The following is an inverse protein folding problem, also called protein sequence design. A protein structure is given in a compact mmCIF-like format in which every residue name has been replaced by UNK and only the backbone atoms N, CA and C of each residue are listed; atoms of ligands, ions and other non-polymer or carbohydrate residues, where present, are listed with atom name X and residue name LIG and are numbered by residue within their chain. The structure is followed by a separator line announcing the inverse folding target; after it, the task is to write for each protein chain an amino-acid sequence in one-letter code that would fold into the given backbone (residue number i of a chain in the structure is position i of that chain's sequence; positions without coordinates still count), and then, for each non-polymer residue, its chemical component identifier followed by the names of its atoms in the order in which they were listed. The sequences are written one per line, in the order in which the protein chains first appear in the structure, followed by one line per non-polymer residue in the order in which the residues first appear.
data_IF_130235382636
#
_entry.id   IF_130235382636
#
_cell.length_a   1.000
_cell.length_b   1.000
_cell.length_c   1.000
_cell.angle_alpha   90.00
_cell.angle_beta   90.00
_cell.angle_gamma   90.00
#
_symmetry.space_group_name_H-M   'P 1'
#
loop_
_entity.id
_entity.type
_entity.pdbx_description
1 polymer ?
#
# COMPACT_ATOMS: atom_id res chain seq x y z
N UNK A 1 9.25 9.08 -15.78
CA UNK A 1 8.84 10.95 -14.92
C UNK A 1 7.35 11.10 -15.70
N UNK A 2 6.90 11.37 -14.74
CA UNK A 2 5.73 11.54 -15.06
C UNK A 2 5.60 13.48 -16.36
N UNK A 3 5.07 13.10 -17.26
CA UNK A 3 5.00 14.75 -18.07
C UNK A 3 3.52 15.24 -18.11
N UNK A 4 3.46 16.71 -18.18
CA UNK A 4 2.31 17.26 -18.06
C UNK A 4 2.28 18.69 -18.71
N UNK A 5 1.56 19.29 -18.65
CA UNK A 5 1.47 20.87 -18.22
C UNK A 5 0.76 21.65 -17.55
N UNK A 6 0.89 22.62 -16.61
CA UNK A 6 0.47 23.32 -16.14
C UNK A 6 -1.11 24.63 -17.15
N UNK A 7 -2.25 24.59 -16.94
CA UNK A 7 -2.73 25.78 -17.38
C UNK A 7 -3.34 26.53 -16.15
N UNK A 8 -3.34 27.69 -16.37
CA UNK A 8 -3.99 28.59 -15.76
C UNK A 8 -5.46 29.48 -16.38
N UNK A 9 -6.63 29.51 -15.50
CA UNK A 9 -7.74 29.85 -15.68
C UNK A 9 -7.80 31.52 -14.75
N UNK A 10 -8.23 32.46 -14.89
CA UNK A 10 -8.21 33.72 -14.34
C UNK A 10 -9.81 34.20 -14.99
N UNK A 11 -10.68 34.32 -13.98
CA UNK A 11 -12.23 35.25 -14.10
C UNK A 11 -11.89 36.08 -14.02
N UNK A 12 -12.25 37.13 -15.18
CA UNK A 12 -12.69 38.55 -14.52
C UNK A 12 -14.33 38.83 -14.69
N UNK A 13 -15.00 39.07 -14.28
CA UNK A 13 -16.63 39.45 -14.98
C UNK A 13 -16.42 38.34 -15.26
N UNK A 14 -17.14 38.00 -16.94
CA UNK A 14 -17.94 37.07 -17.39
C UNK A 14 -16.43 36.71 -18.20
N UNK A 15 -15.78 37.01 -18.18
CA UNK A 15 -14.60 36.67 -19.15
C UNK A 15 -13.96 35.54 -18.31
N UNK A 16 -13.16 34.49 -19.07
CA UNK A 16 -12.62 33.74 -19.02
C UNK A 16 -10.86 33.65 -19.72
N UNK A 17 -10.18 33.77 -18.93
CA UNK A 17 -8.85 33.76 -19.74
C UNK A 17 -8.14 32.58 -19.08
N UNK A 18 -7.11 31.63 -20.34
CA UNK A 18 -6.83 31.00 -19.78
C UNK A 18 -4.98 31.96 -19.88
N UNK A 19 -3.99 31.10 -19.30
CA UNK A 19 -2.60 31.29 -19.38
C UNK A 19 -2.28 30.38 -18.82
N UNK A 20 -1.00 30.07 -19.78
CA UNK A 20 -0.07 29.27 -20.24
C UNK A 20 1.37 29.70 -19.47
N UNK A 21 1.39 31.14 -19.40
CA UNK A 21 2.84 31.92 -19.01
C UNK A 21 2.65 31.79 -17.18
N UNK A 22 3.77 32.41 -16.56
CA UNK A 22 3.50 32.36 -15.43
C UNK A 22 3.15 33.80 -14.65
N UNK A 23 2.66 34.42 -15.56
CA UNK A 23 2.05 35.83 -15.22
C UNK A 23 0.95 36.08 -14.87
N UNK A 24 0.69 35.83 -13.97
CA UNK A 24 -0.81 36.13 -13.53
C UNK A 24 -1.51 37.60 -12.96
N UNK A 25 -2.95 37.70 -12.71
CA UNK A 25 -3.00 38.84 -12.26
C UNK A 25 -3.42 38.73 -10.57
N UNK A 26 -2.80 39.63 -9.72
CA UNK A 26 -2.79 39.33 -8.74
C UNK A 26 -4.46 40.06 -8.40
N UNK A 27 -5.24 39.11 -7.39
CA UNK A 27 -6.83 39.99 -7.07
C UNK A 27 -7.70 39.22 -7.67
N UNK A 28 -7.49 38.32 -8.75
CA UNK A 28 -7.94 37.44 -9.49
C UNK A 28 -7.94 36.21 -9.16
N UNK A 29 -9.36 35.83 -9.19
CA UNK A 29 -9.80 34.04 -9.08
C UNK A 29 -8.89 33.27 -10.05
N UNK A 30 -8.08 32.37 -9.17
CA UNK A 30 -7.31 32.02 -10.36
C UNK A 30 -7.55 30.37 -10.12
N UNK A 31 -7.81 29.40 -11.16
CA UNK A 31 -8.06 27.86 -10.97
C UNK A 31 -7.04 27.20 -12.04
N UNK A 32 -5.84 26.31 -11.37
CA UNK A 32 -4.68 26.08 -12.13
C UNK A 32 -5.06 24.54 -11.89
N UNK A 33 -4.76 24.27 -13.17
CA UNK A 33 -4.84 22.63 -13.33
C UNK A 33 -3.74 21.90 -14.15
N UNK A 34 -3.68 20.70 -13.73
CA UNK A 34 -2.32 19.88 -14.79
C UNK A 34 -3.30 19.06 -15.66
N UNK A 35 -2.48 19.23 -16.58
CA UNK A 35 -2.87 18.20 -17.66
C UNK A 35 -1.88 17.24 -17.69
N UNK A 36 -2.09 15.87 -17.59
CA UNK A 36 -1.42 14.75 -17.45
C UNK A 36 -1.21 14.56 -18.85
N UNK A 37 0.28 14.53 -19.40
CA UNK A 37 0.58 13.68 -20.65
C UNK A 37 1.02 12.33 -20.76
N UNK A 38 -0.31 11.40 -21.14
CA UNK A 38 0.45 10.11 -21.16
C UNK A 38 -0.48 9.30 -21.95
N UNK A 39 0.29 9.28 -23.54
CA UNK A 39 -0.21 9.02 -24.91
C UNK A 39 -0.14 7.34 -25.53
N UNK A 40 0.14 6.65 -24.05
CA UNK A 40 0.46 5.52 -23.74
C UNK A 40 -0.73 4.71 -23.12
N UNK A 41 -1.33 5.64 -22.14
CA UNK A 41 -2.14 5.34 -21.31
C UNK A 41 -1.86 4.02 -20.75
N UNK A 42 -0.71 4.85 -20.03
CA UNK A 42 0.01 3.74 -18.90
C UNK A 42 -0.37 4.01 -17.66
N UNK A 43 -1.24 5.14 -17.52
CA UNK A 43 -1.71 5.74 -16.01
C UNK A 43 -2.89 6.39 -15.85
N UNK A 44 -3.75 5.83 -17.40
CA UNK A 44 -5.22 6.20 -17.14
C UNK A 44 -5.99 5.50 -16.18
N UNK A 45 -5.52 4.29 -15.68
CA UNK A 45 -6.06 3.54 -13.71
C UNK A 45 -5.49 4.35 -12.76
N UNK A 46 -4.51 4.63 -12.76
CA UNK A 46 -3.69 5.35 -11.75
C UNK A 46 -4.15 6.78 -11.06
N UNK A 47 -4.77 6.73 -10.17
CA UNK A 47 -5.46 7.91 -9.79
C UNK A 47 -3.81 8.58 -8.74
N UNK A 48 -3.65 9.82 -8.94
CA UNK A 48 -2.25 10.27 -8.85
C UNK A 48 -2.73 11.46 -7.62
N UNK A 49 -1.77 11.71 -6.05
CA UNK A 49 -2.09 12.40 -5.34
C UNK A 49 -1.63 13.49 -6.05
N UNK A 50 -2.33 14.62 -5.55
CA UNK A 50 -1.61 16.45 -6.06
C UNK A 50 -1.39 16.83 -4.88
N UNK A 51 0.14 17.53 -4.40
CA UNK A 51 0.22 18.41 -3.22
C UNK A 51 0.64 19.79 -4.45
N UNK A 52 0.16 20.98 -4.19
CA UNK A 52 0.09 21.90 -4.92
C UNK A 52 0.68 22.75 -3.62
N UNK A 53 2.02 23.37 -3.91
CA UNK A 53 2.63 24.33 -3.33
C UNK A 53 2.86 25.44 -3.81
N UNK A 54 2.19 26.18 -3.47
CA UNK A 54 1.57 27.84 -3.92
C UNK A 54 2.61 28.77 -4.17
N UNK A 55 3.75 28.33 -2.99
CA UNK A 55 4.86 29.03 -2.21
C UNK A 55 4.33 29.98 -1.25
N UNK A 56 2.99 30.56 -1.01
CA UNK A 56 2.98 30.04 0.63
C UNK A 56 1.89 30.04 0.94
N UNK A 57 1.51 28.97 0.48
CA UNK A 57 0.25 27.77 1.15
C UNK A 57 0.41 26.33 0.27
N UNK A 58 0.45 25.05 0.84
CA UNK A 58 0.07 23.87 0.76
C UNK A 58 -1.21 23.64 0.31
N UNK A 59 -1.74 22.95 -0.55
CA UNK A 59 -2.94 22.40 -0.31
C UNK A 59 -2.80 20.97 -1.01
N UNK A 60 -3.09 20.11 -0.43
CA UNK A 60 -3.55 18.22 -0.91
C UNK A 60 -4.47 18.06 -0.52
N UNK A 61 -4.96 16.82 -2.17
CA UNK A 61 -6.05 16.45 -2.65
C UNK A 61 -5.82 15.87 -4.02
N UNK A 62 -6.79 15.07 -3.77
CA UNK A 62 -7.29 14.10 -5.14
C UNK A 62 -7.67 14.73 -6.49
N UNK A 63 -7.52 16.57 -6.85
CA UNK A 63 -7.74 16.57 -7.90
C UNK A 63 -6.57 17.63 -8.40
N UNK A 64 -6.80 17.68 -10.36
CA UNK A 64 -5.87 17.52 -10.94
C UNK A 64 -5.81 19.13 -11.14
N UNK A 65 -6.68 19.87 -10.05
CA UNK A 65 -7.00 21.38 -10.18
C UNK A 65 -7.22 22.16 -8.78
N UNK A 66 -7.23 23.17 -8.39
CA UNK A 66 -6.88 23.46 -7.57
C UNK A 66 -7.10 25.31 -7.88
N UNK A 67 -8.57 25.63 -7.01
CA UNK A 67 -8.76 27.41 -6.60
C UNK A 67 -7.80 28.09 -5.82
N UNK A 68 -7.23 29.24 -6.15
CA UNK A 68 -6.67 29.73 -5.49
C UNK A 68 -6.38 31.19 -6.05
N UNK A 69 -6.57 32.35 -5.12
CA UNK A 69 -7.14 33.48 -5.13
C UNK A 69 -5.06 33.91 -4.69
N UNK A 70 -4.47 34.64 -5.16
CA UNK A 70 -3.01 35.59 -4.09
C UNK A 70 -3.91 37.30 -4.16
N UNK A 71 -3.67 37.69 -3.59
CA UNK A 71 -4.54 38.73 -2.85
C UNK A 71 -3.32 40.02 -2.83
N UNK A 72 -1.52 39.46 -3.02
CA UNK A 72 -1.03 40.48 -3.29
C UNK A 72 0.26 40.11 -4.07
N UNK A 73 0.63 41.00 -5.06
CA UNK A 73 1.59 40.71 -6.17
C UNK A 73 2.79 40.48 -5.69
N UNK A 74 3.41 39.58 -5.98
CA UNK A 74 4.93 38.75 -6.15
C UNK A 74 5.39 37.77 -7.03
N UNK A 75 6.46 37.71 -6.47
CA UNK A 75 6.81 35.86 -7.68
C UNK A 75 6.71 35.23 -6.52
N UNK A 76 5.66 34.33 -6.75
CA UNK A 76 5.77 33.03 -6.34
C UNK A 76 6.26 31.68 -6.92
N UNK A 77 7.00 30.54 -6.54
CA UNK A 77 7.55 29.67 -6.64
C UNK A 77 6.16 28.81 -7.04
N UNK A 78 5.34 28.08 -8.17
CA UNK A 78 4.38 26.95 -7.74
C UNK A 78 5.25 25.73 -7.98
N UNK A 79 4.78 24.51 -6.92
CA UNK A 79 5.36 23.40 -7.28
C UNK A 79 4.38 22.43 -7.23
N UNK A 80 4.32 21.47 -7.85
CA UNK A 80 3.22 20.62 -7.87
C UNK A 80 4.06 19.12 -7.95
N UNK A 81 3.80 18.66 -6.65
CA UNK A 81 4.47 17.09 -6.85
C UNK A 81 2.85 16.06 -6.65
N UNK A 82 3.44 15.21 -7.23
CA UNK A 82 2.54 14.07 -7.58
C UNK A 82 3.29 12.90 -7.35
N UNK A 83 2.30 11.82 -6.30
CA UNK A 83 2.38 10.67 -5.57
C UNK A 83 1.43 9.88 -5.87
N UNK A 84 1.48 8.49 -6.19
CA UNK A 84 0.67 7.58 -6.56
C UNK A 84 1.06 6.36 -5.26
N UNK A 85 0.42 5.47 -5.31
CA UNK A 85 0.37 4.27 -4.47
C UNK A 85 0.85 3.10 -5.91
N UNK A 86 2.51 2.53 -6.39
CA UNK A 86 2.64 2.11 -7.19
C UNK A 86 2.29 0.86 -6.89
N UNK A 87 2.63 -0.36 -5.26
CA UNK A 87 2.81 -1.55 -4.87
C UNK A 87 2.96 -1.73 -3.28
N UNK A 88 2.69 -2.78 -2.66
CA UNK A 88 3.29 -2.89 -1.57
C UNK A 88 3.97 -4.38 -1.35
N UNK A 89 5.26 -4.64 -0.69
CA UNK A 89 5.52 -5.54 -0.57
C UNK A 89 5.67 -6.11 1.14
N UNK A 90 5.48 -7.35 1.14
CA UNK A 90 5.85 -8.15 2.39
C UNK A 90 7.29 -8.60 2.34
N UNK A 91 7.50 -8.06 3.30
CA UNK A 91 8.83 -8.78 3.86
C UNK A 91 8.54 -9.62 4.97
N UNK A 92 8.60 -10.87 4.30
CA UNK A 92 8.28 -11.58 5.03
C UNK A 92 9.17 -13.30 6.43
N UNK A 93 8.99 -13.81 7.10
CA UNK A 93 9.98 -14.72 7.24
C UNK A 93 9.57 -16.07 6.21
N UNK A 94 10.73 -16.74 5.92
CA UNK A 94 10.02 -17.84 5.15
C UNK A 94 9.16 -19.03 6.03
N UNK A 95 9.12 -18.47 7.40
CA UNK A 95 8.25 -19.81 7.55
C UNK A 95 7.37 -19.27 8.77
N UNK A 96 6.36 -19.68 9.31
CA UNK A 96 5.23 -19.26 9.78
C UNK A 96 4.79 -20.73 10.25
N UNK A 97 4.46 -20.55 11.98
CA UNK A 97 3.83 -21.60 12.60
C UNK A 97 2.78 -21.62 13.44
N UNK A 98 1.48 -22.54 13.55
CA UNK A 98 0.62 -22.36 14.34
C UNK A 98 1.03 -21.81 16.28
N UNK A 99 -0.02 -20.91 16.87
CA UNK A 99 0.49 -20.71 18.09
C UNK A 99 1.67 -20.08 18.32
N UNK A 100 2.29 -19.58 17.40
CA UNK A 100 3.45 -18.43 17.25
C UNK A 100 2.98 -17.23 17.26
N UNK A 101 3.68 -16.36 17.48
CA UNK A 101 3.35 -15.13 17.16
C UNK A 101 4.11 -14.36 15.85
N UNK A 102 3.60 -14.23 14.42
CA UNK A 102 3.91 -13.75 13.28
C UNK A 102 4.19 -12.53 13.26
N UNK A 103 5.32 -12.09 12.96
CA UNK A 103 4.77 -10.87 12.52
C UNK A 103 5.46 -10.61 11.26
N UNK A 104 4.62 -9.67 10.82
CA UNK A 104 4.31 -9.30 8.80
C UNK A 104 4.97 -8.03 8.87
N UNK A 105 5.97 -8.11 8.06
CA UNK A 105 6.23 -6.31 7.61
C UNK A 105 5.84 -6.41 6.33
N UNK A 106 5.03 -5.30 5.97
CA UNK A 106 5.28 -4.56 4.93
C UNK A 106 5.30 -3.22 4.51
N UNK A 107 5.95 -3.22 3.24
CA UNK A 107 6.53 -1.70 2.81
C UNK A 107 5.72 -1.29 1.27
N UNK A 108 5.31 -0.47 1.60
CA UNK A 108 4.40 0.57 0.68
C UNK A 108 4.68 1.52 -0.36
N UNK A 109 5.47 1.51 -1.30
CA UNK A 109 5.88 2.51 -2.15
C UNK A 109 4.65 3.73 -2.66
N UNK A 110 4.87 4.99 -1.62
CA UNK A 110 3.63 6.02 -1.94
C UNK A 110 4.05 7.18 -0.93
N UNK A 111 3.08 7.78 -0.92
CA UNK A 111 2.73 8.71 -0.22
C UNK A 111 2.05 8.40 1.67
N UNK A 112 1.89 8.95 2.64
CA UNK A 112 1.03 8.99 3.63
C UNK A 112 -0.59 8.40 3.25
N UNK A 113 -1.29 7.09 3.88
CA UNK A 113 -2.15 6.75 3.24
C UNK A 113 -2.79 5.47 4.46
N UNK A 114 -4.20 5.46 4.23
CA UNK A 114 -4.76 4.33 4.54
C UNK A 114 -4.78 2.98 4.23
N UNK A 115 -4.60 2.16 5.66
CA UNK A 115 -4.18 0.67 4.91
C UNK A 115 -5.18 -0.02 5.40
N UNK A 116 -6.34 -0.57 4.91
CA UNK A 116 -7.74 -1.63 4.61
C UNK A 116 -7.33 -2.85 4.75
N UNK A 117 -6.59 -3.70 6.11
CA UNK A 117 -6.50 -5.02 5.89
C UNK A 117 -6.82 -6.25 6.41
N UNK A 118 -7.53 -7.50 6.04
CA UNK A 118 -7.95 -8.42 6.63
C UNK A 118 -7.78 -10.24 6.27
N UNK A 119 -7.19 -10.97 6.81
CA UNK A 119 -7.55 -11.97 7.03
C UNK A 119 -8.65 -13.19 6.52
N UNK A 120 -8.48 -13.50 4.98
CA UNK A 120 -10.07 -14.25 4.56
C UNK A 120 -10.04 -15.24 4.86
N UNK A 121 -11.17 -15.61 5.06
CA UNK A 121 -11.86 -17.70 5.26
C UNK A 121 -11.69 -18.10 3.89
N UNK A 122 -11.22 -19.29 3.65
CA UNK A 122 -10.83 -20.23 2.28
C UNK A 122 -10.08 -19.79 1.19
N UNK A 123 -9.40 -18.30 1.61
CA UNK A 123 -9.20 -17.16 0.55
C UNK A 123 -10.26 -16.55 -0.33
N UNK A 124 -11.49 -16.55 -0.01
CA UNK A 124 -12.68 -15.88 -0.51
C UNK A 124 -13.01 -14.40 0.31
N UNK A 125 -13.31 -13.58 -1.14
CA UNK A 125 -13.54 -12.44 -0.62
C UNK A 125 -14.96 -12.35 0.15
N UNK A 126 -15.14 -11.96 1.25
CA UNK A 126 -16.39 -12.31 1.67
C UNK A 126 -16.70 -10.51 1.56
N UNK A 127 -18.19 -10.08 1.27
CA UNK A 127 -18.90 -9.13 0.88
C UNK A 127 -18.89 -8.68 2.44
N UNK A 128 -19.71 -8.87 3.40
CA UNK A 128 -20.23 -8.93 4.30
C UNK A 128 -19.31 -8.53 5.84
N UNK A 129 -18.08 -8.96 5.77
CA UNK A 129 -16.88 -8.61 6.63
C UNK A 129 -16.11 -7.36 6.50
N UNK A 130 -16.22 -6.35 7.25
CA UNK A 130 -15.44 -5.22 7.21
C UNK A 130 -14.11 -5.41 7.18
N UNK A 131 -12.83 -4.20 7.16
CA UNK A 131 -11.61 -4.47 7.41
C UNK A 131 -11.04 -3.76 8.88
N UNK A 132 -9.85 -3.89 9.48
CA UNK A 132 -9.14 -3.08 9.94
C UNK A 132 -8.25 -2.11 9.06
N UNK A 133 -8.87 -0.88 9.34
CA UNK A 133 -8.30 0.55 9.24
C UNK A 133 -7.12 0.66 9.84
N UNK A 134 -5.71 1.38 9.63
CA UNK A 134 -4.85 2.01 9.57
C UNK A 134 -3.86 3.24 9.10
N UNK A 135 -3.60 4.38 9.63
CA UNK A 135 -3.10 5.54 8.93
C UNK A 135 -1.44 4.75 8.91
N UNK A 136 -0.78 4.54 7.66
CA UNK A 136 0.53 4.56 7.46
C UNK A 136 1.19 6.29 7.24
N UNK A 137 1.90 6.95 8.28
CA UNK A 137 3.10 7.73 8.10
C UNK A 137 3.84 7.91 7.41
N UNK A 138 4.50 6.68 7.92
CA UNK A 138 5.50 6.22 7.66
C UNK A 138 5.03 5.11 6.77
N UNK A 139 6.46 4.46 5.18
CA UNK A 139 5.95 3.70 3.84
C UNK A 139 5.54 2.14 4.73
N UNK A 140 6.27 1.91 6.05
CA UNK A 140 5.98 0.60 6.63
C UNK A 140 5.19 0.22 7.72
N UNK A 141 4.46 -1.06 7.20
CA UNK A 141 3.29 -1.58 8.28
C UNK A 141 3.72 -2.45 8.85
N UNK A 142 3.51 -3.11 10.43
CA UNK A 142 4.16 -4.48 10.76
C UNK A 142 2.61 -4.66 10.99
N UNK A 143 2.57 -5.98 11.09
CA UNK A 143 0.82 -6.55 11.68
C UNK A 143 1.86 -7.90 12.32
N UNK A 144 1.09 -8.23 13.60
CA UNK A 144 1.51 -8.93 14.55
C UNK A 144 -0.38 -9.87 14.70
N UNK A 145 -0.02 -11.04 14.37
CA UNK A 145 -0.80 -12.58 14.69
C UNK A 145 -0.87 -13.61 14.85
N UNK A 146 -1.53 -14.27 15.36
CA UNK A 146 -1.29 -15.68 15.81
C UNK A 146 -2.05 -16.23 15.38
N UNK A 147 -1.49 -17.08 14.54
CA UNK A 147 -2.25 -17.99 13.62
C UNK A 147 -3.07 -19.47 14.48
N UNK A 148 -4.03 -20.06 14.11
CA UNK A 148 -4.26 -21.05 14.89
C UNK A 148 -4.64 -21.95 13.90
N UNK A 149 -4.64 -22.28 12.80
CA UNK A 149 -4.80 -23.18 11.72
C UNK A 149 -3.90 -23.51 10.42
N UNK A 150 -2.98 -24.45 10.53
CA UNK A 150 -2.38 -24.59 9.62
C UNK A 150 -2.70 -24.33 8.22
N UNK A 151 -1.87 -24.55 6.70
CA UNK A 151 -2.54 -24.07 5.75
C UNK A 151 -2.25 -23.18 5.01
N UNK A 152 -2.57 -22.65 3.97
CA UNK A 152 -2.92 -21.96 3.29
C UNK A 152 -3.55 -20.69 4.20
N UNK A 153 -3.34 -19.32 4.33
CA UNK A 153 -4.05 -18.26 5.24
C UNK A 153 -3.82 -17.20 4.03
N UNK A 154 -4.93 -16.27 3.88
CA UNK A 154 -4.92 -15.50 2.69
C UNK A 154 -5.01 -13.88 3.61
N UNK A 155 -3.90 -13.12 3.01
CA UNK A 155 -4.21 -11.35 3.83
C UNK A 155 -4.38 -10.89 2.85
N UNK A 156 -5.92 -10.42 2.51
CA UNK A 156 -6.44 -9.06 1.91
C UNK A 156 -5.95 -7.68 2.20
N UNK A 157 -5.14 -6.86 1.08
CA UNK A 157 -4.83 -5.43 1.75
C UNK A 157 -4.93 -4.91 0.78
N UNK A 158 -6.25 -3.25 1.22
CA UNK A 158 -6.32 -2.43 0.36
C UNK A 158 -5.66 -1.36 0.33
N UNK A 159 -5.17 -0.92 0.16
CA UNK A 159 -3.75 0.77 0.29
C UNK A 159 -4.80 1.62 -0.37
N UNK A 160 -5.43 2.96 0.85
CA UNK A 160 -6.01 3.66 -0.09
C UNK A 160 -5.41 5.31 0.67
N UNK A 161 -5.60 6.28 -0.29
CA UNK A 161 -5.68 7.56 0.16
C UNK A 161 -6.55 8.14 -0.58
N UNK A 162 -6.83 9.71 -0.63
CA UNK A 162 -8.20 10.35 -1.11
C UNK A 162 -8.52 10.08 -2.37
N UNK A 163 -7.40 9.43 -3.31
CA UNK A 163 -6.88 9.67 -4.44
C UNK A 163 -6.48 8.35 -5.17
N UNK A 164 -6.20 7.45 -5.05
CA UNK A 164 -5.73 5.98 -5.12
C UNK A 164 -5.74 5.21 -4.41
N UNK A 165 -6.70 3.65 -4.93
CA UNK A 165 -6.81 2.77 -3.97
C UNK A 165 -6.15 1.44 -4.72
N UNK A 166 -5.02 1.02 -4.28
CA UNK A 166 -4.22 -0.12 -4.93
C UNK A 166 -5.05 -1.58 -3.70
N UNK A 167 -5.25 -2.42 -4.53
CA UNK A 167 -5.65 -4.15 -3.31
C UNK A 167 -5.11 -5.14 -3.83
N UNK A 168 -4.55 -5.79 -3.14
CA UNK A 168 -3.58 -6.75 -3.04
C UNK A 168 -3.79 -7.98 -2.11
N UNK A 169 -3.77 -9.56 -2.28
CA UNK A 169 -3.46 -9.68 -1.17
C UNK A 169 -2.12 -11.20 -1.77
N UNK A 170 -2.33 -11.01 -0.54
CA UNK A 170 -0.74 -12.02 -0.19
C UNK A 170 -1.38 -13.70 0.59
N UNK A 171 -1.03 -14.55 -0.09
CA UNK A 171 -0.97 -16.11 0.63
C UNK A 171 0.34 -16.54 1.11
N UNK A 172 0.05 -16.83 2.35
CA UNK A 172 0.89 -17.25 3.79
C UNK A 172 1.35 -18.71 4.30
N UNK A 173 1.98 -19.56 4.01
CA UNK A 173 2.20 -20.86 4.07
C UNK A 173 2.35 -21.22 6.00
N UNK A 174 1.20 -21.50 6.54
CA UNK A 174 1.52 -21.59 8.03
C UNK A 174 1.42 -23.09 8.40
N UNK A 175 2.76 -23.75 8.84
CA UNK A 175 3.41 -25.11 9.34
C UNK A 175 2.36 -25.00 10.76
N UNK A 176 2.35 -26.89 10.87
CA UNK A 176 2.16 -27.09 12.42
C UNK A 176 2.70 -28.30 13.20
N UNK A 177 4.02 -27.09 13.70
CA UNK A 177 5.36 -27.89 14.24
C UNK A 177 4.59 -28.90 15.61
N UNK A 178 4.17 -29.17 16.08
CA UNK A 178 3.35 -30.54 17.23
C UNK A 178 3.51 -30.92 16.49
N UNK A 179 2.75 -31.53 14.64
CA UNK A 179 2.72 -32.53 14.42
C UNK A 179 3.77 -33.19 13.48
N UNK A 180 4.64 -31.91 13.40
CA UNK A 180 5.96 -32.77 13.03
C UNK A 180 6.85 -33.05 13.89
N UNK A 181 6.96 -32.40 15.44
CA UNK A 181 7.69 -32.63 16.33
C UNK A 181 6.89 -34.17 16.81
N UNK A 182 5.95 -34.35 16.90
CA UNK A 182 5.11 -35.49 17.50
C UNK A 182 6.42 -36.81 16.38
N UNK A 183 5.51 -36.76 14.68
CA UNK A 183 6.16 -37.65 13.51
C UNK A 183 7.70 -37.80 13.69
N UNK A 184 8.26 -36.83 14.09
CA UNK A 184 9.99 -37.32 14.50
C UNK A 184 10.18 -37.79 15.17
N UNK A 185 9.17 -37.92 16.63
CA UNK A 185 9.74 -38.49 17.81
C UNK A 185 9.31 -40.08 17.70
N UNK A 186 7.88 -40.21 17.06
CA UNK A 186 7.76 -41.38 16.52
C UNK A 186 8.79 -41.94 15.74
N UNK A 187 9.49 -41.53 14.96
CA UNK A 187 10.00 -42.15 13.50
C UNK A 187 11.33 -42.32 14.99
N UNK A 188 11.95 -41.56 15.55
CA UNK A 188 13.48 -41.91 16.38
C UNK A 188 13.37 -43.13 17.05
N UNK A 189 12.18 -43.25 17.82
CA UNK A 189 11.42 -44.30 18.57
C UNK A 189 11.55 -45.28 18.23
N UNK A 190 10.65 -45.92 16.63
CA UNK A 190 11.02 -46.81 15.97
C UNK A 190 12.04 -47.36 15.77
N UNK A 191 13.29 -46.37 14.67
CA UNK A 191 14.25 -46.76 14.46
C UNK A 191 15.27 -46.81 16.13
N UNK A 192 15.44 -46.44 17.02
CA UNK A 192 16.13 -46.90 18.02
C UNK A 192 15.24 -48.88 18.56
N UNK A 193 14.44 -49.14 17.97
CA UNK A 193 13.44 -50.24 18.86
C UNK A 193 14.18 -51.13 17.35
N UNK A 194 14.71 -50.87 16.47
CA UNK A 194 14.83 -51.83 15.23
C UNK A 194 16.28 -51.97 15.39
N UNK A 195 16.74 -50.94 15.91
CA UNK A 195 18.74 -51.20 16.18
C UNK A 195 18.69 -51.87 17.11
N UNK A 196 18.09 -51.55 18.72
CA UNK A 196 17.92 -52.55 19.77
C UNK A 196 17.62 -54.22 19.30
N UNK A 197 16.64 -54.47 18.62
CA UNK A 197 16.28 -55.73 18.01
C UNK A 197 17.48 -56.20 17.12
N UNK A 198 17.88 -55.26 15.69
CA UNK A 198 18.73 -56.12 15.51
C UNK A 198 20.16 -55.91 15.53
N UNK A 199 20.54 -55.38 16.43
CA UNK A 199 22.15 -55.24 17.30
C UNK A 199 22.31 -56.24 18.35
N UNK A 200 20.84 -56.70 18.69
CA UNK A 200 21.03 -57.65 19.69
C UNK A 200 22.24 -59.24 19.60
N UNK A 201 22.84 -58.80 20.18
CA UNK A 201 23.64 -60.45 20.03
C UNK A 201 23.09 -61.61 20.52
N UNK A 202 22.51 -62.42 18.91
CA UNK A 202 22.42 -63.82 19.58
C UNK A 202 22.99 -64.69 20.37
N UNK A 203 22.39 -64.61 21.58
CA UNK A 203 23.40 -65.62 22.49
C UNK A 203 23.22 -67.14 22.40
N UNK A 204 24.08 -67.51 21.29
CA UNK A 204 23.90 -68.85 21.23
C UNK A 204 24.55 -69.54 22.39
#
# INVERSE_FOLDING_TARGET
NIAGKLVFYQMEGNATYVRDTGELASDVPTETMFELYDPQKNFSKTNFSYTWDLGNKVIKGSQPVVRYHYTESGNYTLRLKLGAVKNVKMKGQPNYAVSQNASLAFHVDGPPMWVCWRFLKNCAPDSSEGCTLTMLYDNSLQLNHTFTTAGVQCLDMSVRNDISKLQTSFSLYVANLLFILSCAAVLVATFSFIVVIACRPRHQ
#
